data_IF_624115045460
#
_entry.id   IF_624115045460
#
_cell.length_a   1.000
_cell.length_b   1.000
_cell.length_c   1.000
_cell.angle_alpha   90.00
_cell.angle_beta   90.00
_cell.angle_gamma   90.00
#
_symmetry.space_group_name_H-M   'P 1'
#
loop_
_entity.id
_entity.type
_entity.pdbx_description
1 polymer ?
#
# COMPACT_ATOMS: atom_id res chain seq x y z
N UNK A 1 9.14 26.09 15.77
CA UNK A 1 10.11 25.25 15.76
C UNK A 1 10.01 24.47 13.85
N UNK A 2 10.94 25.02 13.00
CA UNK A 2 11.20 24.48 11.75
C UNK A 2 11.29 23.12 12.01
N UNK A 3 10.42 21.89 11.74
CA UNK A 3 10.98 20.46 12.09
C UNK A 3 11.75 20.22 10.85
N UNK A 4 12.78 19.66 10.80
CA UNK A 4 13.99 19.33 9.64
C UNK A 4 13.10 17.95 8.99
N UNK A 5 12.56 18.49 7.76
CA UNK A 5 12.54 17.15 7.20
C UNK A 5 13.61 16.30 6.69
N UNK A 6 13.74 14.82 6.82
CA UNK A 6 14.60 14.26 6.65
C UNK A 6 14.42 13.00 5.90
N UNK A 7 15.49 12.49 4.75
CA UNK A 7 14.83 11.05 4.17
C UNK A 7 14.98 9.52 5.29
N UNK A 8 15.29 9.03 4.55
CA UNK A 8 14.99 7.62 5.25
C UNK A 8 16.39 7.42 5.73
N UNK A 9 17.75 7.57 4.71
CA UNK A 9 18.78 7.12 5.09
C UNK A 9 19.84 8.10 6.20
N UNK A 10 18.87 9.27 6.24
CA UNK A 10 19.64 9.81 7.78
C UNK A 10 19.14 9.90 9.10
N UNK A 11 17.99 8.81 9.38
CA UNK A 11 17.40 8.48 10.21
C UNK A 11 18.37 7.95 11.15
N UNK A 12 18.64 7.29 12.73
CA UNK A 12 19.47 6.41 12.91
C UNK A 12 18.76 6.17 14.61
N UNK A 13 19.05 5.11 14.71
CA UNK A 13 18.63 4.20 16.17
C UNK A 13 17.11 3.77 15.60
N UNK A 14 16.43 4.34 16.77
CA UNK A 14 15.29 3.88 17.22
C UNK A 14 14.20 4.86 15.89
N UNK A 15 14.62 5.58 15.62
CA UNK A 15 13.59 6.45 14.46
C UNK A 15 13.78 5.55 13.06
N UNK A 16 14.66 4.61 13.07
CA UNK A 16 14.34 3.93 12.00
C UNK A 16 13.26 3.17 12.08
N UNK A 17 13.08 2.47 13.19
CA UNK A 17 12.35 1.51 13.52
C UNK A 17 10.40 2.34 13.49
N UNK A 18 10.79 3.34 14.09
CA UNK A 18 9.73 4.48 14.36
C UNK A 18 8.57 4.80 12.42
N UNK A 19 9.90 5.25 12.15
CA UNK A 19 9.54 5.44 10.17
C UNK A 19 8.97 4.02 9.91
N UNK A 20 9.48 2.94 9.97
CA UNK A 20 9.02 1.61 9.40
C UNK A 20 7.55 1.63 9.96
N UNK A 21 7.43 1.47 11.10
CA UNK A 21 6.05 1.53 11.73
C UNK A 21 5.05 2.64 10.72
N UNK A 22 5.23 3.68 11.11
CA UNK A 22 4.75 5.12 10.66
C UNK A 22 3.66 4.61 9.13
N UNK A 23 4.97 4.29 8.39
CA UNK A 23 4.96 3.83 6.74
C UNK A 23 3.66 2.51 6.74
N UNK A 24 3.96 1.59 7.49
CA UNK A 24 3.20 0.24 7.84
C UNK A 24 1.52 0.74 7.99
N UNK A 25 1.12 1.46 9.27
CA UNK A 25 0.32 2.35 9.88
C UNK A 25 -0.59 3.23 8.56
N UNK A 26 0.15 3.95 8.18
CA UNK A 26 -0.48 4.49 6.54
C UNK A 26 -1.23 3.88 5.72
N UNK A 27 -0.39 2.79 5.13
CA UNK A 27 -0.85 2.19 4.17
C UNK A 27 -2.53 0.93 4.84
N UNK A 28 -2.04 1.09 6.09
CA UNK A 28 -3.50 -0.07 6.78
C UNK A 28 -4.55 0.98 6.99
N UNK A 29 -3.82 2.39 7.49
CA UNK A 29 -5.30 3.23 7.21
C UNK A 29 -5.90 3.07 5.75
N UNK A 30 -4.93 3.82 4.97
CA UNK A 30 -5.84 3.57 3.48
C UNK A 30 -6.52 2.22 3.14
N UNK A 31 -5.98 1.15 3.64
CA UNK A 31 -6.35 -0.33 3.30
C UNK A 31 -8.10 -0.04 4.08
N UNK A 32 -7.83 0.44 4.82
CA UNK A 32 -9.52 0.58 5.96
C UNK A 32 -10.15 1.26 5.50
N UNK A 33 -9.65 2.14 4.75
CA UNK A 33 -10.53 3.52 3.73
C UNK A 33 -10.84 2.58 2.56
N UNK A 34 -10.41 2.05 2.09
CA UNK A 34 -10.75 0.95 0.63
C UNK A 34 -12.07 0.22 0.87
N UNK A 35 -11.39 -0.41 2.43
CA UNK A 35 -12.51 -1.54 2.66
C UNK A 35 -13.97 -1.06 2.92
N UNK A 36 -13.82 0.00 3.64
CA UNK A 36 -15.07 0.90 4.27
C UNK A 36 -15.59 1.43 3.22
N UNK A 37 -15.01 1.86 2.05
CA UNK A 37 -15.81 2.41 0.25
C UNK A 37 -16.17 1.12 -0.13
N UNK A 38 -15.95 0.17 0.24
CA UNK A 38 -16.29 -1.21 -1.20
C UNK A 38 -17.55 -1.36 0.09
N UNK A 39 -17.17 -1.52 1.47
CA UNK A 39 -18.52 -1.54 2.14
C UNK A 39 -19.61 -0.93 1.60
N UNK A 40 -19.62 0.29 1.68
CA UNK A 40 -20.84 1.26 1.54
C UNK A 40 -21.08 0.90 0.26
N UNK A 41 -20.45 0.55 -0.59
CA UNK A 41 -21.38 0.40 -2.57
C UNK A 41 -21.97 -1.20 -2.22
N UNK A 42 -21.65 -1.69 -1.75
CA UNK A 42 -21.77 -3.34 -1.28
C UNK A 42 -23.04 -2.76 -0.96
N UNK A 43 -23.42 -1.95 0.20
CA UNK A 43 -24.89 -1.98 1.00
C UNK A 43 -25.79 -1.06 0.45
N UNK A 44 -25.27 -0.52 -0.77
CA UNK A 44 -26.27 0.57 -1.83
C UNK A 44 -27.36 0.15 -2.69
N UNK A 45 -26.51 -1.16 -3.07
CA UNK A 45 -27.30 -2.53 -3.70
C UNK A 45 -26.41 -3.57 -4.63
N UNK A 46 -26.96 -4.54 -5.11
CA UNK A 46 -26.29 -5.71 -5.40
C UNK A 46 -25.91 -5.20 -6.67
N UNK A 47 -26.46 -4.58 -7.42
CA UNK A 47 -25.47 -4.13 -8.78
C UNK A 47 -24.14 -3.28 -8.45
N UNK A 48 -24.10 -2.15 -8.14
CA UNK A 48 -23.03 -1.81 -7.55
C UNK A 48 -21.94 -2.83 -6.75
N UNK A 49 -22.73 -3.94 -6.45
CA UNK A 49 -21.91 -4.62 -5.46
C UNK A 49 -21.33 -5.39 -6.52
N UNK A 50 -21.87 -5.90 -7.57
CA UNK A 50 -21.69 -6.47 -9.00
C UNK A 50 -20.00 -5.59 -9.48
N UNK A 51 -20.51 -4.89 -10.05
CA UNK A 51 -19.79 -3.94 -10.27
C UNK A 51 -18.15 -3.41 -9.39
N UNK A 52 -18.55 -3.87 -8.30
CA UNK A 52 -17.11 -3.43 -7.21
C UNK A 52 -16.14 -4.42 -6.59
N UNK A 53 -16.24 -5.51 -7.22
CA UNK A 53 -15.22 -6.81 -7.34
C UNK A 53 -14.26 -5.92 -7.77
N UNK A 54 -13.87 -5.18 -8.30
CA UNK A 54 -12.54 -4.68 -8.30
C UNK A 54 -11.56 -3.79 -7.56
N UNK A 55 -12.95 -3.39 -6.61
CA UNK A 55 -12.78 -2.84 -5.54
C UNK A 55 -12.46 -3.93 -4.48
N UNK A 56 -12.96 -4.83 -4.32
CA UNK A 56 -12.57 -6.00 -3.41
C UNK A 56 -11.24 -6.75 -3.86
N UNK A 57 -11.14 -6.77 -5.00
CA UNK A 57 -10.01 -7.30 -5.31
C UNK A 57 -8.72 -6.54 -4.80
N UNK A 58 -8.88 -5.22 -5.38
CA UNK A 58 -7.71 -3.78 -4.63
C UNK A 58 -7.46 -3.77 -3.26
N UNK A 59 -8.64 -4.04 -2.50
CA UNK A 59 -8.39 -4.31 -1.14
C UNK A 59 -7.56 -5.54 -0.80
N UNK A 60 -8.06 -6.69 -1.52
CA UNK A 60 -7.01 -8.17 -1.03
C UNK A 60 -5.83 -7.47 -1.31
N UNK A 61 -5.74 -7.15 -2.52
CA UNK A 61 -4.00 -6.78 -3.05
C UNK A 61 -3.29 -5.68 -2.46
N UNK A 62 -4.07 -4.50 -1.77
CA UNK A 62 -3.35 -3.70 -0.66
C UNK A 62 -3.21 -5.11 0.71
N UNK A 63 -3.80 -5.76 1.15
CA UNK A 63 -3.76 -6.62 2.19
C UNK A 63 -2.62 -7.37 2.50
N UNK A 64 -2.65 -7.69 1.06
CA UNK A 64 -1.29 -9.02 0.65
C UNK A 64 -0.09 -7.58 1.06
N UNK A 65 -0.50 -6.54 0.24
CA UNK A 65 1.44 -5.72 0.42
C UNK A 65 2.00 -5.52 1.80
N UNK A 66 0.67 -4.94 2.74
CA UNK A 66 1.27 -5.01 4.15
C UNK A 66 1.29 -5.72 5.10
N UNK A 67 1.12 -7.36 4.41
CA UNK A 67 1.40 -8.20 5.16
C UNK A 67 3.22 -8.63 4.69
N UNK A 68 3.44 -8.40 3.28
CA UNK A 68 4.92 -8.23 2.98
C UNK A 68 5.66 -7.39 4.01
N UNK A 69 4.70 -6.07 4.11
CA UNK A 69 5.83 -4.94 4.88
C UNK A 69 5.71 -5.13 6.14
N UNK A 70 5.53 -6.16 6.64
CA UNK A 70 5.45 -6.37 8.31
C UNK A 70 6.10 -7.60 7.96
N UNK A 71 6.44 -8.45 7.34
CA UNK A 71 7.50 -9.64 7.56
C UNK A 71 8.75 -9.41 6.46
N UNK A 72 9.16 -8.28 5.92
CA UNK A 72 10.35 -8.45 5.27
C UNK A 72 10.49 -7.41 5.03
N UNK A 73 11.63 -6.44 6.15
CA UNK A 73 12.67 -5.27 6.38
C UNK A 73 13.01 -4.99 5.16
N UNK A 74 13.53 -5.65 4.09
CA UNK A 74 14.31 -5.33 3.06
C UNK A 74 13.57 -4.32 1.75
N UNK A 75 12.67 -5.82 1.84
CA UNK A 75 11.14 -4.54 0.78
C UNK A 75 10.52 -3.75 1.43
N UNK A 76 10.22 -3.35 2.77
CA UNK A 76 9.70 -2.13 2.95
C UNK A 76 11.11 -0.89 3.20
N UNK A 77 12.09 -1.28 3.49
CA UNK A 77 13.44 -0.20 3.14
C UNK A 77 13.36 0.19 1.43
N UNK A 78 13.33 -0.70 0.89
CA UNK A 78 12.92 -0.06 -0.78
C UNK A 78 11.71 0.66 -0.73
N UNK A 79 10.92 0.17 -0.34
CA UNK A 79 9.58 0.63 -0.65
C UNK A 79 9.75 2.18 0.03
N UNK A 80 10.31 2.36 1.04
CA UNK A 80 10.51 3.60 1.95
C UNK A 80 11.15 4.35 1.09
N UNK A 81 12.67 3.98 0.03
CA UNK A 81 13.62 4.87 -0.76
C UNK A 81 12.14 5.05 -1.80
N UNK A 82 12.71 4.29 -2.53
CA UNK A 82 11.56 4.22 -3.66
C UNK A 82 9.90 5.28 -3.80
N UNK A 83 9.60 5.35 -2.86
CA UNK A 83 8.54 6.11 -2.77
C UNK A 83 8.90 7.68 -2.12
N UNK A 84 10.08 7.90 -1.77
CA UNK A 84 10.77 8.69 -1.54
C UNK A 84 9.91 9.67 -0.15
N UNK A 85 10.08 8.84 0.62
CA UNK A 85 8.99 9.09 2.45
C UNK A 85 10.39 10.01 2.61
N UNK A 86 9.42 11.02 3.58
CA UNK A 86 9.93 12.18 4.75
C UNK A 86 9.90 11.79 6.01
N UNK A 87 10.25 11.80 6.55
CA UNK A 87 9.86 11.90 7.97
C UNK A 87 10.26 13.02 8.87
N UNK A 88 10.10 12.86 10.31
CA UNK A 88 10.75 13.59 10.94
C UNK A 88 11.77 12.98 11.47
N UNK A 89 13.01 14.03 12.15
CA UNK A 89 14.35 13.45 12.80
C UNK A 89 13.52 12.40 14.03
N UNK A 90 12.27 12.24 14.57
CA UNK A 90 12.26 11.04 15.25
C UNK A 90 11.76 9.90 14.56
N UNK A 91 10.99 9.88 13.24
CA UNK A 91 10.91 9.03 12.48
C UNK A 91 9.29 8.94 12.19
N UNK A 92 8.82 10.26 12.76
CA UNK A 92 7.19 10.04 11.97
C UNK A 92 7.51 10.92 10.61
N UNK A 93 6.39 9.65 9.86
CA UNK A 93 6.09 10.17 8.19
C UNK A 93 5.47 11.41 8.46
N UNK A 94 5.68 12.10 6.93
CA UNK A 94 5.21 13.46 6.82
C UNK A 94 5.26 13.70 5.42
N UNK A 95 5.51 13.15 4.59
CA UNK A 95 5.34 13.09 2.69
C UNK A 95 5.58 11.59 2.67
N UNK A 96 4.42 11.66 2.15
CA UNK A 96 4.49 9.91 1.26
C UNK A 96 4.09 10.44 0.01
N UNK A 97 5.19 10.01 -0.57
CA UNK A 97 5.08 10.08 -2.46
C UNK A 97 4.92 8.43 -2.89
N UNK A 98 3.56 8.09 -3.10
CA UNK A 98 3.23 6.97 -3.61
C UNK A 98 3.45 6.86 -5.10
N UNK A 99 4.88 6.47 -5.71
CA UNK A 99 5.36 6.57 -7.11
C UNK A 99 4.94 4.77 -7.65
N UNK A 100 3.97 4.58 -7.62
CA UNK A 100 3.30 2.91 -8.08
C UNK A 100 3.88 3.44 -9.73
N UNK A 101 5.39 3.19 -10.67
CA UNK A 101 5.85 2.63 -11.19
C UNK A 101 4.94 1.56 -12.21
N UNK A 102 3.93 1.71 -12.70
CA UNK A 102 3.35 1.25 -13.66
C UNK A 102 4.51 0.01 -13.91
N UNK A 103 4.66 -1.74 -13.59
CA UNK A 103 4.55 -2.72 -14.18
C UNK A 103 4.86 -3.47 -13.22
N UNK A 104 3.76 -4.37 -12.83
CA UNK A 104 3.52 -5.49 -12.58
C UNK A 104 3.17 -6.45 -13.72
N UNK A 105 3.67 -7.00 -14.06
CA UNK A 105 3.24 -7.72 -15.50
C UNK A 105 2.05 -8.28 -14.97
N UNK A 106 1.16 -7.75 -15.46
CA UNK A 106 -0.52 -8.84 -15.27
C UNK A 106 -0.33 -9.95 -16.35
N UNK A 107 -0.24 -10.96 -15.61
CA UNK A 107 0.36 -12.18 -15.66
C UNK A 107 -0.91 -12.21 -17.36
N UNK A 108 -0.25 -12.21 -18.26
CA UNK A 108 -0.85 -12.74 -19.69
C UNK A 108 -0.48 -14.06 -19.61
N UNK A 109 -1.73 -14.61 -19.24
CA UNK A 109 -1.66 -16.54 -19.64
C UNK A 109 -2.56 -17.30 -18.51
N UNK A 110 -4.40 -17.10 -19.00
CA UNK A 110 -4.52 -18.08 -19.27
C UNK A 110 -5.32 -17.89 -21.11
N UNK A 111 -4.40 -18.93 -21.25
CA UNK A 111 -5.24 -19.60 -22.97
C UNK A 111 -6.73 -19.88 -22.81
N UNK A 112 -7.31 -18.85 -23.28
CA UNK A 112 -8.55 -19.35 -24.09
C UNK A 112 -8.69 -20.76 -24.72
N UNK A 113 -8.41 -22.15 -24.03
CA UNK A 113 -9.11 -23.19 -24.23
C UNK A 113 -10.10 -23.03 -25.07
N UNK A 114 -10.22 -23.36 -26.27
CA UNK A 114 -11.26 -23.23 -27.48
C UNK A 114 -12.05 -24.45 -26.66
N UNK A 115 -13.07 -24.77 -26.33
CA UNK A 115 -13.70 -25.69 -25.97
C UNK A 115 -14.79 -25.46 -27.34
N UNK A 116 -14.57 -26.35 -28.24
CA UNK A 116 -15.78 -26.87 -29.45
C UNK A 116 -16.28 -28.02 -28.30
N UNK A 117 -17.98 -27.53 -28.39
CA UNK A 117 -18.80 -28.50 -28.71
C UNK A 117 -20.03 -28.26 -28.79
#
# INVERSE_FOLDING_TARGET
MNKSLVSFAELSGDAINLARQSVIEMEMTAAREKIGKARSLFRSGIHRAVNGYPLIQSAANQMSVIKRLQSDTEYLDACITENLCMFSTEGYLYLFMQRRFINEPVSEGRELNNISI
#
